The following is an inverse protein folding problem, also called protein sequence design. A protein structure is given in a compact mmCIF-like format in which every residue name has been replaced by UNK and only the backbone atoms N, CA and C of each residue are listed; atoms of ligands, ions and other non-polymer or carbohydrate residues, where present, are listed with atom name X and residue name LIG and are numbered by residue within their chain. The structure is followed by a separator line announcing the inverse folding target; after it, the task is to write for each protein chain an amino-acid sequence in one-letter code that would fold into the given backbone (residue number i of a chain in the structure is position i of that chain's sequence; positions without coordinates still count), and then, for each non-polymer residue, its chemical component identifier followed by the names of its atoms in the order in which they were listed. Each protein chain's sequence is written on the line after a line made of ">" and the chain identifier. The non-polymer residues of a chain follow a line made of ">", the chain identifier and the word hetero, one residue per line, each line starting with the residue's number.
data_IF_527742860701
#
_entry.id   IF_527742860701
#
_cell.length_a   1.000
_cell.length_b   1.000
_cell.length_c   1.000
_cell.angle_alpha   90.00
_cell.angle_beta   90.00
_cell.angle_gamma   90.00
#
_symmetry.space_group_name_H-M   'P 1'
#
loop_
_entity.id
_entity.type
_entity.pdbx_description
1 polymer ?
#
# COMPACT_ATOMS: atom_id res chain seq x y z
N UNK A 1 -1.06 -15.17 -10.46
CA UNK A 1 -2.48 -14.96 -9.63
C UNK A 1 -1.41 -14.41 -8.70
N UNK A 2 -1.80 -13.32 -8.38
CA UNK A 2 -0.77 -11.97 -7.71
C UNK A 2 -1.59 -12.49 -6.21
N UNK A 3 -0.83 -13.16 -5.34
CA UNK A 3 -1.57 -13.67 -3.46
C UNK A 3 -0.54 -12.73 -3.23
N UNK A 4 0.50 -11.95 -3.45
CA UNK A 4 1.31 -10.68 -2.80
C UNK A 4 0.24 -9.68 -2.32
N UNK A 5 -0.97 -9.07 -3.27
CA UNK A 5 -1.97 -8.62 -2.71
C UNK A 5 -3.45 -8.58 -1.10
N UNK A 6 -3.22 -10.04 -1.21
CA UNK A 6 -4.06 -10.50 -0.30
C UNK A 6 -3.31 -10.54 1.26
N UNK A 7 -2.25 -10.40 1.53
CA UNK A 7 -1.69 -10.40 2.57
C UNK A 7 -1.93 -9.02 3.64
N UNK A 8 -2.59 -7.60 3.16
CA UNK A 8 -3.32 -6.87 3.71
C UNK A 8 -3.62 -7.05 4.72
N UNK A 9 -3.59 -6.42 5.52
CA UNK A 9 -4.53 -6.29 6.76
C UNK A 9 -6.00 -5.59 6.86
N UNK A 10 -7.25 -6.31 7.21
CA UNK A 10 -8.43 -5.24 6.73
C UNK A 10 -7.96 -3.81 6.80
N UNK A 11 -7.54 -3.75 8.02
CA UNK A 11 -6.96 -2.24 8.22
C UNK A 11 -6.16 -1.66 6.92
N UNK A 12 -5.56 -2.48 6.53
CA UNK A 12 -4.54 -2.00 5.35
C UNK A 12 -5.40 -1.56 4.40
N UNK A 13 -6.03 -2.68 3.91
CA UNK A 13 -7.09 -2.61 2.72
C UNK A 13 -7.94 -1.12 2.07
N UNK A 14 -8.25 -1.14 3.84
CA UNK A 14 -9.73 0.31 4.05
C UNK A 14 -8.24 1.32 3.73
N UNK A 15 -7.27 1.64 4.09
CA UNK A 15 -6.67 2.61 4.15
C UNK A 15 -6.16 3.09 2.58
N UNK A 16 -5.57 1.30 1.88
CA UNK A 16 -5.56 2.15 0.36
C UNK A 16 -7.38 2.09 0.06
N UNK A 17 -8.02 1.86 0.00
CA UNK A 17 -9.48 2.48 -0.56
C UNK A 17 -9.50 3.92 0.20
N UNK A 18 -9.71 4.72 1.10
CA UNK A 18 -9.29 5.80 1.43
C UNK A 18 -8.66 6.74 0.52
N UNK A 19 -6.87 6.41 0.70
CA UNK A 19 -5.86 6.70 0.04
C UNK A 19 -6.56 7.16 -1.51
N UNK A 20 -6.93 6.04 -2.54
CA UNK A 20 -7.52 6.03 -3.77
C UNK A 20 -8.41 6.91 -3.77
N UNK A 21 -9.31 6.95 -2.83
CA UNK A 21 -10.84 7.94 -2.98
C UNK A 21 -10.07 9.45 -2.59
N UNK A 22 -9.02 9.82 -2.34
CA UNK A 22 -8.52 10.80 -1.92
C UNK A 22 -7.90 11.46 -3.06
N UNK A 23 -6.97 10.62 -3.56
CA UNK A 23 -6.48 10.91 -4.59
C UNK A 23 -7.58 11.43 -5.92
N UNK A 24 -8.26 10.62 -6.27
CA UNK A 24 -9.38 10.58 -7.06
C UNK A 24 -10.23 11.76 -6.83
N UNK A 25 -10.21 12.63 -5.51
CA UNK A 25 -10.79 13.93 -4.79
C UNK A 25 -10.25 14.68 -5.30
N UNK A 26 -8.81 14.81 -5.72
CA UNK A 26 -7.79 15.79 -6.30
C UNK A 26 -7.50 15.96 -7.32
N UNK A 27 -8.16 15.17 -8.29
CA UNK A 27 -8.20 15.13 -9.92
C UNK A 27 -7.56 14.12 -10.21
N UNK A 28 -6.95 12.96 -9.75
CA UNK A 28 -5.99 12.00 -10.02
C UNK A 28 -6.72 10.75 -10.65
N UNK A 29 -6.75 10.22 -11.87
CA UNK A 29 -6.98 9.11 -12.37
C UNK A 29 -7.05 7.99 -11.64
N UNK A 30 -8.14 7.46 -11.29
CA UNK A 30 -8.24 6.08 -10.93
C UNK A 30 -6.88 4.83 -11.05
N UNK A 31 -6.61 4.92 -12.29
CA UNK A 31 -5.61 4.35 -12.42
C UNK A 31 -3.91 4.63 -11.96
N UNK A 32 -3.94 5.71 -12.22
CA UNK A 32 -2.63 6.55 -11.76
C UNK A 32 -2.98 6.60 -9.67
N UNK A 33 -4.10 6.78 -9.27
CA UNK A 33 -4.29 6.55 -7.94
C UNK A 33 -4.12 5.48 -7.31
N UNK A 34 -4.47 4.32 -7.89
CA UNK A 34 -3.89 2.95 -7.43
C UNK A 34 -2.38 2.52 -7.73
N UNK A 35 -1.62 2.93 -8.78
CA UNK A 35 -0.55 2.43 -8.84
C UNK A 35 0.07 3.38 -7.73
N UNK A 36 0.09 4.59 -7.37
CA UNK A 36 0.13 5.45 -6.10
C UNK A 36 0.67 4.52 -5.10
N UNK A 37 -0.82 4.03 -5.18
CA UNK A 37 -0.96 3.13 -3.74
C UNK A 37 -0.81 2.11 -3.53
N UNK A 38 -0.13 1.28 -4.64
CA UNK A 38 0.32 -0.18 -4.59
C UNK A 38 1.64 0.13 -4.77
N UNK A 39 2.10 1.72 -4.83
CA UNK A 39 3.99 1.62 -4.67
C UNK A 39 4.23 2.14 -3.21
N UNK A 40 3.17 2.20 -2.96
CA UNK A 40 3.42 3.46 -1.19
C UNK A 40 3.03 1.83 -0.55
N UNK A 41 2.25 0.89 -0.40
CA UNK A 41 1.58 -0.58 0.07
C UNK A 41 2.94 -1.36 0.10
N UNK A 42 3.77 -1.47 -1.39
CA UNK A 42 5.09 -2.63 -1.57
C UNK A 42 6.30 -1.58 -0.51
N UNK A 43 6.63 -0.07 -0.37
CA UNK A 43 7.38 0.50 -0.22
C UNK A 43 7.50 0.63 1.29
N UNK A 44 5.80 0.23 2.09
CA UNK A 44 5.49 -0.57 3.69
C UNK A 44 5.67 -1.46 4.29
N UNK A 45 5.66 -2.38 2.91
CA UNK A 45 5.85 -4.01 3.08
C UNK A 45 7.63 -3.60 3.45
N UNK A 46 8.00 -3.31 2.40
CA UNK A 46 9.44 -3.45 1.76
C UNK A 46 10.68 -3.01 3.74
N UNK A 47 9.68 -1.92 3.82
CA UNK A 47 10.68 -1.34 5.28
C UNK A 47 10.27 -2.18 6.28
N UNK A 48 8.84 -2.71 6.68
CA UNK A 48 8.45 -3.64 7.61
C UNK A 48 9.64 -4.47 7.61
N UNK A 49 9.57 -5.95 6.12
CA UNK A 49 10.47 -6.50 6.11
C UNK A 49 11.88 -6.15 6.92
N UNK A 50 12.39 -4.75 6.43
CA UNK A 50 13.93 -4.04 6.64
C UNK A 50 13.99 -3.83 8.20
N UNK A 51 13.18 -3.29 9.08
CA UNK A 51 12.81 -2.83 10.22
C UNK A 51 13.13 -4.51 11.03
N UNK A 52 12.42 -5.17 11.09
CA UNK A 52 12.61 -6.60 11.42
C UNK A 52 14.07 -7.24 11.25
N UNK A 53 13.94 -6.90 10.34
CA UNK A 53 15.56 -7.53 10.17
C UNK A 53 17.37 -6.80 10.67
N UNK A 54 16.05 -5.42 11.22
CA UNK A 54 17.46 -4.65 12.10
C UNK A 54 17.41 -4.65 13.33
N UNK A 55 16.75 -5.32 13.34
CA UNK A 55 16.19 -5.77 15.28
C UNK A 55 17.04 -6.46 15.92
N UNK A 56 17.73 -7.68 14.99
CA UNK A 56 18.50 -8.39 15.59
C UNK A 56 20.06 -8.27 15.43
N UNK A 57 20.71 -7.07 15.48
CA UNK A 57 21.92 -6.79 15.56
C UNK A 57 22.09 -6.15 16.44
#
# INVERSE_FOLDING_TARGET
>A
MDNALLNLTHEQQQQAVERIQQLMLQGTSSGEAIAIVAKQLREQYSAIILNNAKGEM
#
